data_IF_416365391292
#
_entry.id   IF_416365391292
#
_cell.length_a   1.000
_cell.length_b   1.000
_cell.length_c   1.000
_cell.angle_alpha   90.00
_cell.angle_beta   90.00
_cell.angle_gamma   90.00
#
_symmetry.space_group_name_H-M   'P 1'
#
loop_
_entity.id
_entity.type
_entity.pdbx_description
1 polymer ?
#
# COMPACT_ATOMS: atom_id res chain seq x y z
N UNK A 1 -1.91 2.67 19.59
CA UNK A 1 -0.12 2.98 18.82
C UNK A 1 -0.65 2.98 17.28
N UNK A 2 -1.33 2.12 16.77
CA UNK A 2 -1.63 1.82 15.28
C UNK A 2 -2.27 2.98 14.52
N UNK A 3 -3.65 3.98 15.59
CA UNK A 3 -3.70 5.04 14.71
C UNK A 3 -3.22 6.25 14.25
N UNK A 4 -2.29 6.01 14.29
CA UNK A 4 -1.01 6.77 13.74
C UNK A 4 -0.87 6.58 12.06
N UNK A 5 -0.30 4.94 12.41
CA UNK A 5 -0.24 4.81 10.95
C UNK A 5 -1.44 4.53 9.48
N UNK A 6 -2.32 4.96 10.72
CA UNK A 6 -4.10 4.76 10.01
C UNK A 6 -4.34 6.45 9.78
N UNK A 7 -3.30 7.45 10.18
CA UNK A 7 -3.74 9.13 10.14
C UNK A 7 -3.78 8.88 8.65
N UNK A 8 -4.25 10.24 8.25
CA UNK A 8 -4.50 10.68 6.98
C UNK A 8 -3.20 10.70 6.28
N UNK A 9 -2.19 11.50 7.36
CA UNK A 9 -1.43 12.34 6.94
C UNK A 9 0.09 11.35 6.90
N UNK A 10 -0.26 9.47 7.35
CA UNK A 10 0.49 9.22 7.05
C UNK A 10 1.17 8.71 5.64
N UNK A 11 2.07 8.96 5.64
CA UNK A 11 3.17 8.82 4.49
C UNK A 11 3.90 7.43 4.46
N UNK A 12 4.44 7.16 5.73
CA UNK A 12 4.99 5.95 5.99
C UNK A 12 4.40 4.36 5.53
N UNK A 13 3.55 4.48 6.32
CA UNK A 13 2.80 3.09 5.63
C UNK A 13 1.96 3.34 3.95
N UNK A 14 1.86 4.31 3.58
CA UNK A 14 1.29 4.24 2.04
C UNK A 14 3.02 4.01 1.41
N UNK A 15 3.81 4.57 1.45
CA UNK A 15 4.96 4.35 0.66
C UNK A 15 5.87 2.98 0.94
N UNK A 16 5.46 2.44 2.45
CA UNK A 16 6.09 1.10 2.69
C UNK A 16 5.03 0.15 1.75
N UNK A 17 3.50 0.27 1.13
CA UNK A 17 2.53 -0.50 0.12
C UNK A 17 2.89 -0.55 -0.97
N UNK A 18 3.13 1.35 -1.33
CA UNK A 18 3.44 1.48 -2.57
C UNK A 18 3.96 0.37 -4.08
N UNK A 19 4.92 -0.44 -3.40
CA UNK A 19 5.73 -1.21 -4.14
C UNK A 19 4.68 -2.38 -4.54
N UNK A 20 3.51 -3.07 -3.54
CA UNK A 20 2.88 -3.89 -3.62
C UNK A 20 1.55 -3.56 -4.37
N UNK A 21 1.55 -1.90 -4.19
CA UNK A 21 -0.12 -1.88 -4.71
C UNK A 21 0.18 -1.97 -6.30
N UNK A 22 -0.98 -2.33 -7.19
CA UNK A 22 -1.18 -1.84 -8.71
C UNK A 22 -2.71 -1.23 -9.00
N UNK A 23 -2.42 -0.52 -10.17
CA UNK A 23 -3.64 0.09 -10.28
C UNK A 23 -4.22 -1.17 -11.13
N UNK A 24 -4.68 -2.33 -11.82
CA UNK A 24 -4.64 -3.13 -12.16
C UNK A 24 -5.18 -4.30 -11.06
N UNK A 25 -5.21 -3.84 -9.77
CA UNK A 25 -5.73 -4.65 -9.08
C UNK A 25 -7.19 -4.48 -9.22
N UNK A 26 -7.83 -4.19 -10.26
CA UNK A 26 -9.09 -3.68 -10.67
C UNK A 26 -9.87 -3.77 -9.23
N UNK A 27 -9.77 -2.85 -7.97
CA UNK A 27 -10.25 -2.94 -6.58
C UNK A 27 -12.00 -2.40 -6.82
N UNK A 28 -12.84 -2.49 -6.30
CA UNK A 28 -13.82 -1.67 -5.99
C UNK A 28 -13.71 -0.70 -4.95
N UNK A 29 -14.87 -0.37 -5.30
CA UNK A 29 -15.06 1.19 -4.52
C UNK A 29 -15.21 0.48 -3.05
N UNK A 30 -15.69 -0.19 -2.05
CA UNK A 30 -15.54 -0.72 -1.08
C UNK A 30 -14.07 -0.84 -0.43
N UNK A 31 -13.73 -1.45 -1.34
CA UNK A 31 -12.00 -2.02 -1.24
C UNK A 31 -11.48 -0.94 -1.39
N UNK A 32 -11.08 0.43 -2.24
CA UNK A 32 -10.19 1.37 -2.59
C UNK A 32 -10.62 1.88 -1.14
N UNK A 33 -11.95 2.37 -0.77
CA UNK A 33 -12.25 2.93 0.64
C UNK A 33 -11.59 2.20 2.03
N UNK A 34 -10.45 1.31 2.11
CA UNK A 34 -9.93 0.87 2.73
C UNK A 34 -8.64 0.97 3.11
N UNK A 35 -8.32 1.64 1.54
CA UNK A 35 -6.33 2.06 1.35
C UNK A 35 -6.54 3.20 1.99
N UNK A 36 -4.89 3.29 2.72
CA UNK A 36 -4.49 4.71 2.90
C UNK A 36 -4.77 5.78 1.64
N UNK A 37 -5.34 7.28 2.24
CA UNK A 37 -5.66 7.79 1.31
C UNK A 37 -4.90 8.32 -0.16
N UNK A 38 -3.31 7.94 0.39
CA UNK A 38 -2.37 8.05 -1.06
C UNK A 38 -2.43 6.54 -2.30
N UNK A 39 -3.13 5.85 -1.31
CA UNK A 39 -3.10 4.62 -2.15
C UNK A 39 -4.72 4.80 -3.21
N UNK A 40 -5.81 5.44 -2.27
CA UNK A 40 -6.72 5.32 -3.17
C UNK A 40 -7.42 5.88 -4.70
N UNK A 41 -5.86 6.59 -4.92
CA UNK A 41 -5.84 7.44 -6.56
C UNK A 41 -4.55 6.91 -7.11
N UNK A 42 -3.92 6.11 -6.66
CA UNK A 42 -2.59 5.23 -7.23
C UNK A 42 -3.00 4.81 -8.05
N UNK A 43 -2.11 5.56 -9.28
CA UNK A 43 -2.07 4.97 -10.68
C UNK A 43 -0.60 4.54 -11.37
N UNK A 44 0.49 4.01 -10.40
CA UNK A 44 0.70 3.42 -10.38
C UNK A 44 0.88 1.77 -10.65
N UNK A 45 1.97 1.18 -11.05
CA UNK A 45 2.15 -0.20 -10.54
C UNK A 45 3.11 -0.96 -9.88
N UNK A 46 2.78 -2.56 -9.66
CA UNK A 46 3.26 -3.30 -8.51
C UNK A 46 5.35 -2.78 -8.84
N UNK A 47 5.69 -3.29 -7.83
CA UNK A 47 7.13 -3.23 -8.42
C UNK A 47 7.72 -4.38 -9.19
N UNK A 48 8.63 -4.48 -10.03
CA UNK A 48 8.67 -5.76 -10.71
C UNK A 48 9.79 -6.59 -9.91
N UNK A 49 10.19 -5.94 -9.18
CA UNK A 49 11.76 -6.97 -8.42
C UNK A 49 11.06 -7.39 -7.11
N UNK A 50 10.64 -8.68 -7.51
CA UNK A 50 10.55 -9.95 -6.53
C UNK A 50 11.09 -9.87 -5.09
N UNK A 51 12.40 -9.12 -5.08
CA UNK A 51 13.11 -9.36 -4.24
C UNK A 51 12.54 -7.91 -3.15
N UNK A 52 12.70 -6.93 -3.75
CA UNK A 52 12.04 -5.75 -2.98
C UNK A 52 10.66 -6.26 -2.44
N UNK A 53 9.47 -6.83 -3.02
CA UNK A 53 8.46 -7.20 -3.11
C UNK A 53 8.41 -8.49 -1.69
N UNK A 54 9.54 -8.83 -1.73
CA UNK A 54 9.13 -10.53 -0.74
C UNK A 54 9.83 -9.84 0.96
N UNK A 55 10.73 -8.88 0.73
CA UNK A 55 11.48 -7.97 1.56
C UNK A 55 10.51 -7.29 2.19
N UNK A 56 9.46 -6.68 1.97
CA UNK A 56 8.04 -6.09 2.26
C UNK A 56 7.41 -6.85 2.79
N UNK A 57 7.33 -7.58 2.35
CA UNK A 57 5.94 -9.03 2.77
C UNK A 57 7.04 -9.63 4.01
N UNK A 58 7.66 -9.73 4.05
CA UNK A 58 8.43 -10.01 5.34
C UNK A 58 8.76 -9.57 6.36
N UNK A 59 8.56 -8.05 6.15
CA UNK A 59 8.54 -7.50 7.03
C UNK A 59 7.45 -6.79 7.91
N UNK A 60 6.11 -6.75 7.11
CA UNK A 60 4.96 -6.81 7.14
C UNK A 60 4.68 -8.17 8.37
N UNK A 61 5.30 -9.61 8.22
CA UNK A 61 4.65 -10.52 8.73
C UNK A 61 5.27 -11.06 10.13
N UNK A 62 6.36 -10.08 10.18
CA UNK A 62 7.59 -10.30 11.67
C UNK A 62 6.73 -9.85 12.91
#
# INVERSE_FOLDING_TARGET
CHSILLDKNDEFLSTLLKPLADADDNLNDDEIEKLPLQLQYYEGHRCQDLSIINKVIEALYQ
#
